data_IF_551598252054
#
_entry.id   IF_551598252054
#
_cell.length_a   1.000
_cell.length_b   1.000
_cell.length_c   1.000
_cell.angle_alpha   90.00
_cell.angle_beta   90.00
_cell.angle_gamma   90.00
#
_symmetry.space_group_name_H-M   'P 1'
#
loop_
_entity.id
_entity.type
_entity.pdbx_description
1 polymer ?
#
# COMPACT_ATOMS: atom_id res chain seq x y z
N UNK A 1 17.12 26.16 -17.82
CA UNK A 1 17.49 26.41 -16.37
C UNK A 1 16.76 27.35 -15.91
N UNK A 2 16.06 26.72 -14.86
CA UNK A 2 14.75 27.45 -13.95
C UNK A 2 14.25 26.63 -12.97
N UNK A 3 14.37 25.60 -12.57
CA UNK A 3 14.39 25.06 -11.44
C UNK A 3 14.64 25.53 -10.17
N UNK A 4 15.70 26.03 -9.88
CA UNK A 4 16.16 25.96 -8.46
C UNK A 4 15.64 27.76 -7.91
N UNK A 5 15.70 28.61 -9.06
CA UNK A 5 15.43 29.98 -8.57
C UNK A 5 14.13 29.81 -8.49
N UNK A 6 12.88 28.84 -9.29
CA UNK A 6 11.52 29.24 -9.01
C UNK A 6 11.31 28.80 -7.14
N UNK A 7 12.07 27.97 -6.98
CA UNK A 7 12.23 27.37 -5.45
C UNK A 7 12.86 28.22 -4.30
N UNK A 8 13.53 28.81 -4.85
CA UNK A 8 14.19 29.84 -3.69
C UNK A 8 12.86 31.02 -3.99
N UNK A 9 12.69 31.57 -5.35
CA UNK A 9 11.61 31.90 -4.73
C UNK A 9 10.35 32.00 -4.08
N UNK A 10 9.99 30.69 -4.25
CA UNK A 10 8.54 29.89 -3.58
C UNK A 10 8.84 30.17 -2.17
N UNK A 11 10.08 29.67 -1.61
CA UNK A 11 10.75 30.18 -0.35
C UNK A 11 10.42 31.50 -0.13
N UNK A 12 10.54 32.56 -0.49
CA UNK A 12 11.09 33.76 -0.36
C UNK A 12 9.60 34.44 -0.28
N UNK A 13 8.69 33.86 -1.34
CA UNK A 13 7.65 34.47 -0.99
C UNK A 13 6.84 33.52 0.47
N UNK A 14 7.48 32.99 1.15
CA UNK A 14 6.41 32.49 2.28
C UNK A 14 5.88 30.95 2.30
N UNK A 15 6.44 30.59 1.31
CA UNK A 15 5.76 28.74 1.16
C UNK A 15 6.77 28.14 2.04
N UNK A 16 6.25 27.08 2.66
CA UNK A 16 7.05 26.33 3.35
C UNK A 16 7.79 25.35 2.93
N UNK A 17 9.14 25.28 3.56
CA UNK A 17 9.88 24.28 3.37
C UNK A 17 9.05 22.85 3.00
N UNK A 18 7.98 22.03 3.60
CA UNK A 18 7.61 21.32 3.95
C UNK A 18 6.43 21.39 2.24
N UNK A 19 5.64 22.27 2.06
CA UNK A 19 5.01 22.28 0.30
C UNK A 19 5.76 22.55 -0.09
N UNK A 20 7.21 23.10 -0.31
CA UNK A 20 7.84 23.19 -1.47
C UNK A 20 8.71 21.66 -1.48
N UNK A 21 9.26 21.02 -1.10
CA UNK A 21 9.67 19.78 -1.04
C UNK A 21 8.25 18.42 -1.96
N UNK A 22 7.62 18.65 -1.31
CA UNK A 22 6.18 18.02 -1.91
C UNK A 22 6.14 18.83 -3.34
N UNK A 23 5.97 19.51 -3.38
CA UNK A 23 6.18 20.52 -4.90
C UNK A 23 7.26 20.10 -6.12
N UNK A 24 8.26 20.17 -5.60
CA UNK A 24 9.49 19.78 -5.85
C UNK A 24 9.60 18.28 -6.61
N UNK A 25 9.42 17.04 -5.54
CA UNK A 25 9.59 15.99 -5.51
C UNK A 25 8.69 15.30 -6.43
N UNK A 26 6.64 16.24 -6.58
CA UNK A 26 6.34 15.84 -7.77
C UNK A 26 6.30 16.59 -9.15
N UNK A 27 7.57 17.94 -9.47
CA UNK A 27 7.67 17.97 -10.52
C UNK A 27 8.10 17.91 -11.71
N UNK A 28 7.11 17.82 -13.10
CA UNK A 28 7.74 17.01 -13.65
C UNK A 28 8.95 16.87 -14.04
N UNK A 29 9.74 18.07 -14.03
CA UNK A 29 11.17 18.28 -14.08
C UNK A 29 11.76 17.05 -13.00
N UNK A 30 11.57 16.97 -12.08
CA UNK A 30 12.08 15.96 -11.18
C UNK A 30 12.24 14.29 -11.70
N UNK A 31 10.55 14.45 -12.08
CA UNK A 31 10.10 13.11 -12.64
C UNK A 31 10.71 12.56 -13.71
N UNK A 32 10.98 13.72 -14.69
CA UNK A 32 11.82 13.31 -16.19
C UNK A 32 13.59 13.30 -15.62
N UNK A 33 13.84 14.00 -14.44
CA UNK A 33 15.26 13.36 -14.16
C UNK A 33 15.55 12.10 -13.17
N UNK A 34 14.28 11.67 -13.20
CA UNK A 34 14.60 10.45 -12.70
C UNK A 34 14.27 9.35 -13.28
N UNK A 35 13.74 9.66 -15.18
CA UNK A 35 13.67 8.46 -16.28
C UNK A 35 14.60 7.20 -16.62
N UNK A 36 16.04 8.21 -16.11
CA UNK A 36 17.27 6.88 -16.26
C UNK A 36 17.30 6.12 -15.23
N UNK A 37 17.13 6.43 -13.86
CA UNK A 37 16.71 5.09 -13.11
C UNK A 37 15.57 4.15 -13.10
N UNK A 38 14.20 4.65 -13.40
CA UNK A 38 13.12 3.94 -14.27
C UNK A 38 13.79 2.85 -14.93
N UNK A 39 14.67 3.30 -16.23
CA UNK A 39 14.90 1.90 -17.04
C UNK A 39 15.88 1.26 -16.97
N UNK A 40 17.05 1.87 -15.48
CA UNK A 40 17.41 0.73 -14.51
C UNK A 40 16.92 0.00 -13.82
N UNK A 41 15.66 -0.26 -13.76
CA UNK A 41 15.21 -0.83 -12.43
C UNK A 41 15.15 -0.43 -10.80
N UNK A 42 15.07 0.20 -10.42
CA UNK A 42 15.73 1.09 -9.23
C UNK A 42 13.79 1.63 -8.72
N UNK A 43 13.10 1.15 -9.24
CA UNK A 43 11.60 1.46 -9.08
C UNK A 43 10.71 0.35 -9.43
N UNK A 44 10.14 -0.33 -8.45
CA UNK A 44 8.89 -0.95 -8.88
C UNK A 44 7.52 -0.72 -9.70
N UNK A 45 7.54 -0.88 -10.97
CA UNK A 45 6.16 -0.32 -11.82
C UNK A 45 5.72 -2.25 -11.54
N UNK A 46 6.37 -2.68 -10.82
CA UNK A 46 5.58 -4.14 -11.30
C UNK A 46 4.23 -4.05 -10.38
N UNK A 47 2.92 -4.29 -10.89
CA UNK A 47 1.95 -4.36 -10.52
C UNK A 47 1.30 -4.95 -9.20
N UNK A 48 2.16 -6.54 -9.32
CA UNK A 48 2.03 -7.51 -8.64
C UNK A 48 2.73 -7.57 -7.39
N UNK A 49 4.28 -6.57 -7.00
CA UNK A 49 5.05 -6.55 -5.92
C UNK A 49 3.85 -5.28 -5.54
N UNK A 50 3.27 -4.51 -6.13
CA UNK A 50 2.73 -3.13 -5.30
C UNK A 50 1.69 -3.79 -4.72
N UNK A 51 0.88 -4.86 -5.58
CA UNK A 51 -0.51 -5.44 -4.55
C UNK A 51 -0.31 -6.25 -2.99
N UNK A 52 1.46 -7.14 -3.57
CA UNK A 52 1.51 -7.43 -2.29
C UNK A 52 1.54 -6.67 -1.55
N UNK A 53 2.77 -5.75 -1.54
CA UNK A 53 3.07 -4.31 -0.74
C UNK A 53 1.74 -4.07 0.26
N UNK A 54 1.03 -3.85 -0.31
CA UNK A 54 -0.74 -3.30 0.14
C UNK A 54 -1.61 -4.49 1.04
N UNK A 55 -0.76 -6.17 0.70
CA UNK A 55 -2.21 -6.54 1.51
C UNK A 55 -0.58 -6.72 2.77
N UNK A 56 0.90 -6.21 2.67
CA UNK A 56 1.40 -6.68 4.07
C UNK A 56 1.22 -5.19 4.95
N UNK A 57 0.75 -3.61 4.53
CA UNK A 57 0.54 -3.02 5.20
C UNK A 57 -0.75 -3.17 5.88
N UNK A 58 -1.47 -3.50 4.63
CA UNK A 58 -2.81 -3.59 5.06
C UNK A 58 -3.23 -5.11 6.16
N UNK A 59 -3.07 -6.32 6.08
CA UNK A 59 -2.80 -7.39 6.84
C UNK A 59 -1.96 -7.54 7.63
N UNK A 60 -0.89 -7.02 7.62
CA UNK A 60 0.05 -7.39 9.07
C UNK A 60 0.70 -5.87 9.45
N UNK A 61 0.07 -4.64 9.15
CA UNK A 61 0.34 -3.28 9.64
C UNK A 61 1.93 -3.46 9.98
N UNK A 62 2.48 -3.77 8.77
CA UNK A 62 4.60 -3.30 8.56
C UNK A 62 4.59 -2.85 7.08
N UNK A 63 5.69 -2.55 6.28
CA UNK A 63 6.27 -2.79 5.20
C UNK A 63 7.05 -4.53 5.14
N UNK A 64 6.48 -4.60 3.88
CA UNK A 64 7.14 -6.10 3.32
C UNK A 64 9.02 -6.06 3.71
N UNK A 65 9.19 -7.21 4.40
CA UNK A 65 10.83 -7.34 3.84
C UNK A 65 11.60 -7.85 2.47
N UNK A 66 12.34 -8.03 1.83
CA UNK A 66 12.55 -8.08 0.70
C UNK A 66 12.37 -9.66 0.42
N UNK A 67 12.60 -10.63 1.66
CA UNK A 67 12.51 -12.17 1.19
C UNK A 67 10.89 -12.27 0.85
N UNK A 68 9.94 -11.78 2.03
CA UNK A 68 8.96 -11.85 1.99
C UNK A 68 8.39 -10.99 0.59
N UNK A 69 8.50 -10.13 -0.25
CA UNK A 69 8.18 -9.56 -0.98
C UNK A 69 8.59 -10.31 -2.13
N UNK A 70 9.52 -10.78 -2.39
CA UNK A 70 10.16 -11.41 -3.86
C UNK A 70 9.37 -12.87 -3.48
N UNK A 71 8.96 -13.46 -2.68
CA UNK A 71 8.52 -14.91 -2.63
C UNK A 71 6.98 -15.08 -2.94
N UNK A 72 6.22 -13.99 -2.72
CA UNK A 72 4.91 -13.60 -2.60
C UNK A 72 4.29 -12.79 -3.82
N UNK A 73 5.82 -11.64 -4.50
CA UNK A 73 5.06 -11.40 -5.74
C UNK A 73 5.50 -12.80 -6.82
N UNK A 74 6.53 -13.49 -6.61
CA UNK A 74 6.99 -14.43 -7.28
C UNK A 74 5.58 -15.20 -7.44
N UNK A 75 4.85 -15.86 -6.63
CA UNK A 75 3.96 -17.13 -6.46
C UNK A 75 2.68 -16.52 -7.52
N UNK A 76 2.41 -15.03 -7.03
CA UNK A 76 1.40 -14.04 -8.02
C UNK A 76 1.81 -14.45 -9.29
N UNK A 77 2.60 -13.65 -9.89
CA UNK A 77 3.02 -14.06 -11.32
C UNK A 77 3.16 -15.51 -11.88
N UNK A 78 3.34 -16.73 -10.66
CA UNK A 78 3.57 -17.96 -11.18
C UNK A 78 2.03 -18.43 -11.28
N UNK A 79 0.74 -17.42 -11.23
CA UNK A 79 -0.43 -17.90 -11.35
C UNK A 79 -1.42 -18.11 -10.23
N UNK A 80 -0.59 -17.50 -9.05
CA UNK A 80 -1.59 -18.26 -7.74
C UNK A 80 -2.34 -16.93 -7.41
N UNK A 81 -3.34 -16.75 -7.33
CA UNK A 81 -4.49 -15.34 -6.80
C UNK A 81 -4.11 -14.98 -5.72
N UNK A 82 -4.36 -13.38 -5.64
CA UNK A 82 -4.32 -12.92 -4.90
C UNK A 82 -5.46 -13.16 -3.45
N UNK A 83 -6.28 -13.55 -3.72
CA UNK A 83 -7.12 -14.78 -2.57
C UNK A 83 -6.35 -15.55 -2.35
N UNK A 84 -5.24 -16.53 -2.67
CA UNK A 84 -4.68 -17.57 -2.17
C UNK A 84 -3.60 -17.11 -1.84
N UNK A 85 -2.98 -15.61 -1.43
CA UNK A 85 -2.34 -14.98 -1.07
C UNK A 85 -2.58 -15.06 0.00
N UNK A 86 -3.37 -14.20 0.12
CA UNK A 86 -3.93 -13.80 1.62
C UNK A 86 -4.63 -15.09 2.29
N UNK A 87 -5.18 -15.96 1.78
CA UNK A 87 -5.13 -17.16 2.77
C UNK A 87 -4.18 -17.68 3.29
N UNK A 88 -3.46 -17.67 2.54
CA UNK A 88 -1.54 -17.88 3.14
C UNK A 88 -1.15 -17.30 4.41
N UNK A 89 -1.73 -15.85 3.96
CA UNK A 89 -0.95 -14.65 5.25
C UNK A 89 -1.90 -15.01 6.64
N UNK A 90 -3.39 -15.21 5.81
CA UNK A 90 -4.46 -15.54 7.15
C UNK A 90 -3.97 -16.64 8.21
N UNK A 91 -3.46 -17.39 7.69
CA UNK A 91 -2.75 -18.75 8.06
C UNK A 91 -1.45 -18.93 8.78
N UNK A 92 -0.73 -18.05 8.20
CA UNK A 92 0.93 -17.80 8.69
C UNK A 92 0.88 -17.97 10.04
N UNK A 93 1.74 -17.98 11.11
CA UNK A 93 2.05 -17.96 12.08
C UNK A 93 2.05 -16.48 12.15
N UNK A 94 3.24 -15.37 11.69
CA UNK A 94 2.87 -14.15 12.29
C UNK A 94 1.14 -13.69 12.14
N UNK A 95 0.72 -13.95 10.97
CA UNK A 95 -0.94 -12.94 11.32
C UNK A 95 -1.20 -13.54 12.58
N UNK A 96 -1.22 -14.97 12.61
CA UNK A 96 -1.69 -15.77 13.90
C UNK A 96 -1.37 -14.85 15.54
N UNK A 97 -0.33 -14.25 15.60
CA UNK A 97 0.97 -14.39 16.29
C UNK A 97 0.27 -12.45 16.76
N UNK A 98 -0.54 -11.87 16.02
CA UNK A 98 -0.65 -10.46 15.96
C UNK A 98 -1.97 -10.30 15.79
N UNK A 99 -2.88 -10.89 15.11
CA UNK A 99 -4.61 -10.90 14.80
C UNK A 99 -5.09 -12.34 15.07
N UNK A 100 -4.87 -12.82 15.72
CA UNK A 100 -5.79 -14.81 16.35
C UNK A 100 -6.81 -13.57 16.78
N UNK A 101 -7.51 -14.57 16.18
CA UNK A 101 -9.07 -14.39 16.98
C UNK A 101 -10.30 -13.97 16.91
N UNK A 102 -9.47 -12.63 15.93
CA UNK A 102 -10.02 -11.53 15.59
C UNK A 102 -12.00 -12.03 15.30
N UNK A 103 -12.44 -11.55 15.70
CA UNK A 103 -14.48 -11.50 14.95
C UNK A 103 -14.18 -10.73 13.70
N UNK A 104 -15.31 -10.74 12.86
CA UNK A 104 -15.19 -10.27 11.60
C UNK A 104 -15.20 -8.90 11.94
N UNK A 105 -15.87 -8.19 12.77
CA UNK A 105 -15.79 -6.76 13.11
C UNK A 105 -14.57 -6.05 12.87
N UNK A 106 -13.76 -6.61 13.98
CA UNK A 106 -12.47 -6.38 14.55
C UNK A 106 -11.73 -6.59 13.08
N UNK A 107 -11.74 -7.97 12.58
CA UNK A 107 -10.68 -8.10 11.24
C UNK A 107 -10.98 -6.67 10.13
N UNK A 108 -12.10 -6.93 9.73
CA UNK A 108 -12.40 -5.37 9.39
C UNK A 108 -11.76 -4.04 9.65
N UNK A 109 -12.15 -3.65 10.70
CA UNK A 109 -11.09 -2.52 11.85
C UNK A 109 -10.06 -2.56 11.47
N UNK A 110 -9.09 -3.65 11.65
CA UNK A 110 -7.72 -4.22 11.48
C UNK A 110 -7.07 -3.34 9.88
N UNK A 111 -8.30 -4.24 8.92
CA UNK A 111 -7.74 -4.06 7.86
C UNK A 111 -8.21 -2.36 7.70
N UNK A 112 -9.10 -1.93 7.72
CA UNK A 112 -9.24 -0.50 7.65
C UNK A 112 -8.08 0.42 7.72
N UNK A 113 -7.87 0.44 9.28
CA UNK A 113 -6.88 0.99 10.01
C UNK A 113 -5.27 0.88 8.85
N UNK A 114 -5.03 -0.79 8.90
CA UNK A 114 -3.65 -1.23 7.96
C UNK A 114 -3.67 -0.62 6.40
N UNK A 115 -4.81 -0.56 5.72
CA UNK A 115 -5.15 -0.41 4.54
C UNK A 115 -5.13 1.26 4.10
N UNK A 116 -6.03 1.62 4.88
CA UNK A 116 -6.22 3.38 4.66
C UNK A 116 -6.29 4.06 5.66
N UNK A 117 -5.43 3.80 6.26
CA UNK A 117 -5.46 4.69 7.99
C UNK A 117 -6.45 4.92 8.21
N UNK A 118 -7.90 5.10 8.29
CA UNK A 118 -8.70 5.19 9.34
C UNK A 118 -9.61 4.20 9.78
N UNK A 119 -10.37 4.06 10.84
CA UNK A 119 -11.72 3.16 10.92
C UNK A 119 -12.63 2.97 9.88
N UNK A 120 -13.51 2.13 9.64
CA UNK A 120 -14.44 1.71 9.04
C UNK A 120 -15.62 2.52 9.16
N UNK A 121 -16.27 3.63 8.33
CA UNK A 121 -17.59 4.10 8.87
C UNK A 121 -18.65 3.01 8.67
N UNK A 122 -19.80 3.61 9.79
CA UNK A 122 -21.16 2.57 10.05
C UNK A 122 -21.54 1.95 8.42
N UNK A 123 -21.64 2.22 7.44
CA UNK A 123 -22.28 1.59 5.93
C UNK A 123 -20.90 1.01 5.54
N UNK A 124 -19.82 1.30 5.34
CA UNK A 124 -18.64 0.44 4.87
C UNK A 124 -18.49 -0.70 5.76
N UNK A 125 -18.89 -0.60 7.23
CA UNK A 125 -18.38 -2.36 8.10
C UNK A 125 -19.51 -3.03 8.13
N UNK A 126 -20.87 -2.19 8.01
CA UNK A 126 -22.04 -2.92 7.68
C UNK A 126 -22.24 -3.92 6.82
N UNK A 127 -21.66 -3.37 5.13
CA UNK A 127 -21.39 -3.91 4.15
C UNK A 127 -20.47 -5.20 4.05
N UNK A 128 -19.20 -4.83 4.41
CA UNK A 128 -18.49 -5.94 4.74
C UNK A 128 -19.52 -7.14 5.75
N UNK A 129 -19.46 -6.69 6.63
CA UNK A 129 -20.29 -7.49 7.50
C UNK A 129 -21.38 -8.53 7.27
N UNK A 130 -22.06 -7.68 6.13
CA UNK A 130 -23.44 -8.58 5.37
C UNK A 130 -22.66 -9.86 4.80
N UNK A 131 -21.49 -9.24 3.90
CA UNK A 131 -21.09 -10.02 2.83
C UNK A 131 -20.45 -11.51 3.56
N UNK A 132 -19.57 -10.96 4.29
CA UNK A 132 -19.06 -12.28 5.10
C UNK A 132 -20.42 -13.06 6.03
N UNK A 133 -21.33 -12.46 6.53
CA UNK A 133 -22.63 -13.59 6.81
C UNK A 133 -23.13 -14.54 5.61
N UNK A 134 -23.25 -13.51 4.38
CA UNK A 134 -23.43 -14.20 2.94
C UNK A 134 -22.39 -14.82 2.64
N UNK A 135 -21.54 -15.38 3.02
CA UNK A 135 -20.44 -16.51 2.80
C UNK A 135 -19.09 -16.24 1.85
N UNK A 136 -18.77 -14.50 1.84
CA UNK A 136 -17.79 -14.14 1.58
C UNK A 136 -16.71 -14.34 2.15
N UNK A 137 -15.91 -14.93 1.52
CA UNK A 137 -14.25 -15.53 2.84
C UNK A 137 -13.78 -14.19 3.32
N UNK A 138 -13.08 -14.32 4.36
CA UNK A 138 -12.21 -12.77 4.26
C UNK A 138 -10.84 -13.12 3.87
N UNK A 139 -10.60 -13.77 2.89
CA UNK A 139 -9.81 -13.64 2.37
C UNK A 139 -10.02 -12.95 1.02
N UNK A 140 -11.69 -12.85 0.67
CA UNK A 140 -12.08 -11.64 -0.66
C UNK A 140 -12.02 -10.45 0.23
N UNK A 141 -12.48 -10.71 1.52
CA UNK A 141 -13.04 -9.26 2.35
C UNK A 141 -11.40 -8.30 2.24
N UNK A 142 -10.47 -9.09 2.78
CA UNK A 142 -9.09 -8.65 2.70
C UNK A 142 -8.50 -8.29 1.14
N UNK A 143 -9.00 -8.23 0.34
CA UNK A 143 -8.45 -8.45 -0.77
C UNK A 143 -9.37 -6.98 -1.52
N UNK A 144 -10.54 -7.07 -1.22
CA UNK A 144 -11.34 -5.95 -1.73
C UNK A 144 -11.04 -4.62 -0.76
N UNK A 145 -10.60 -4.89 0.49
CA UNK A 145 -9.86 -3.21 1.07
C UNK A 145 -9.00 -3.11 0.42
N UNK A 146 -7.62 -4.07 0.44
CA UNK A 146 -6.61 -3.52 0.83
C UNK A 146 -6.24 -3.02 -0.78
N UNK A 147 -6.86 -4.10 -1.66
CA UNK A 147 -6.87 -3.34 -3.13
C UNK A 147 -7.88 -2.32 -3.66
N UNK A 148 -8.24 -1.70 -2.87
CA UNK A 148 -9.34 -0.37 -3.02
C UNK A 148 -8.52 0.50 -3.81
N UNK A 149 -9.22 1.35 -4.14
CA UNK A 149 -8.46 2.77 -5.11
C UNK A 149 -8.37 3.80 -3.81
N UNK A 150 -9.24 3.58 -2.61
CA UNK A 150 -8.47 4.18 -1.38
C UNK A 150 -7.33 3.83 -1.07
N UNK A 151 -7.36 2.49 -0.96
CA UNK A 151 -5.68 2.06 -0.30
C UNK A 151 -4.60 2.22 -1.19
N UNK A 152 -4.99 2.34 -2.57
CA UNK A 152 -3.83 2.36 -3.29
C UNK A 152 -3.59 4.09 -3.65
N UNK A 153 -4.07 5.09 -2.87
CA UNK A 153 -4.11 6.23 -2.63
C UNK A 153 -3.13 6.30 -1.02
N UNK A 154 -3.98 5.87 -0.19
CA UNK A 154 -3.73 6.11 0.76
C UNK A 154 -2.22 5.66 1.06
N UNK A 155 -1.73 4.36 0.78
CA UNK A 155 -0.23 4.00 0.58
C UNK A 155 0.66 4.19 -0.37
N UNK A 156 0.24 4.74 -1.29
CA UNK A 156 1.00 5.63 -2.57
C UNK A 156 2.36 6.21 -1.59
N UNK A 157 1.65 6.65 -0.98
CA UNK A 157 3.22 7.24 -0.12
C UNK A 157 4.17 6.31 0.06
N UNK A 158 3.77 5.61 0.66
CA UNK A 158 4.64 4.32 1.34
C UNK A 158 5.19 3.61 0.47
N UNK A 159 4.47 2.88 -0.99
CA UNK A 159 4.59 2.04 -1.65
C UNK A 159 5.95 3.20 -2.88
N UNK A 160 5.29 4.35 -3.34
CA UNK A 160 5.80 4.77 -3.98
C UNK A 160 6.79 5.79 -4.01
N UNK A 161 7.33 6.40 -2.17
CA UNK A 161 8.38 7.31 -1.83
C UNK A 161 9.19 6.17 -0.81
N UNK A 162 8.55 4.70 -0.40
CA UNK A 162 9.56 4.18 0.11
C UNK A 162 10.19 3.76 -0.72
N UNK A 163 11.35 4.63 -0.63
CA UNK A 163 13.11 4.61 -0.99
C UNK A 163 13.50 2.93 -0.04
N UNK A 164 13.34 1.96 -1.00
CA UNK A 164 13.56 0.45 -0.62
C UNK A 164 14.89 -0.56 -1.75
N UNK A 165 16.00 -0.11 -1.81
CA UNK A 165 16.89 -0.56 -2.38
C UNK A 165 16.73 -2.08 -2.75
N UNK A 166 16.81 -2.88 -3.77
CA UNK A 166 17.03 -4.24 -4.34
C UNK A 166 18.80 -3.87 -3.68
#
# INVERSE_FOLDING_TARGET
>A
MAGVQNWVSALDQGTSRADVVTVFAFSAENLEGLQPAFEQGVFTPDLDASSVARLYYGMLDRAPDQGGLQALTGAVESGVSLQGVVQGVLNSPEYAAKFADLSDAAFIEALYDGALGRAPDAVGAQSWLAALTQGTSRAEVAVGITQSAEAQQHLLPQIEMGWHLV
#
